data_IF_892118801888
#
_entry.id   IF_892118801888
#
_cell.length_a   1.000
_cell.length_b   1.000
_cell.length_c   1.000
_cell.angle_alpha   90.00
_cell.angle_beta   90.00
_cell.angle_gamma   90.00
#
_symmetry.space_group_name_H-M   'P 1'
#
loop_
_entity.id
_entity.type
_entity.pdbx_description
1 polymer ?
#
# COMPACT_ATOMS: atom_id res chain seq x y z
N UNK A 1 -11.89 -14.36 -26.27
CA UNK A 1 -11.27 -12.77 -26.44
C UNK A 1 -10.27 -12.72 -25.60
N UNK A 2 -9.32 -11.62 -26.19
CA UNK A 2 -8.02 -11.08 -25.85
C UNK A 2 -8.13 -10.63 -24.84
N UNK A 3 -7.31 -10.33 -23.73
CA UNK A 3 -7.14 -9.52 -22.79
C UNK A 3 -5.63 -8.85 -22.37
N UNK A 4 -4.96 -9.06 -23.55
CA UNK A 4 -3.67 -8.10 -23.68
C UNK A 4 -3.45 -6.98 -23.29
N UNK A 5 -2.38 -6.61 -23.06
CA UNK A 5 -2.68 -5.14 -23.12
C UNK A 5 -0.75 -4.70 -22.78
N UNK A 6 -1.21 -3.60 -23.18
CA UNK A 6 0.40 -2.89 -22.87
C UNK A 6 0.41 -1.70 -21.64
N UNK A 7 1.20 -1.83 -20.95
CA UNK A 7 1.08 -0.93 -19.92
C UNK A 7 2.81 -0.43 -19.27
N UNK A 8 3.37 0.71 -19.26
CA UNK A 8 4.24 1.33 -19.37
C UNK A 8 5.59 0.55 -19.79
N UNK A 9 5.10 0.41 -21.28
CA UNK A 9 5.76 -0.12 -22.22
C UNK A 9 6.14 -1.92 -22.27
N UNK A 10 5.70 -2.69 -21.29
CA UNK A 10 5.65 -3.83 -20.93
C UNK A 10 4.17 -4.45 -21.40
N UNK A 11 4.32 -5.33 -21.88
CA UNK A 11 3.12 -6.48 -22.92
C UNK A 11 2.87 -7.65 -21.93
N UNK A 12 1.66 -7.29 -21.56
CA UNK A 12 0.85 -8.31 -19.96
C UNK A 12 -0.35 -9.01 -20.77
N UNK A 13 -0.41 -10.15 -20.09
CA UNK A 13 -1.38 -11.06 -20.41
C UNK A 13 -3.11 -10.96 -20.07
N UNK A 14 -3.20 -9.57 -19.48
CA UNK A 14 -4.58 -9.10 -18.59
C UNK A 14 -3.96 -7.98 -18.62
N UNK A 15 -5.37 -7.09 -17.79
CA UNK A 15 -5.01 -5.73 -17.35
C UNK A 15 -5.28 -5.51 -15.90
N UNK A 16 -5.44 -6.74 -15.20
CA UNK A 16 -5.64 -6.98 -14.23
C UNK A 16 -4.41 -7.07 -13.22
N UNK A 17 -4.30 -6.43 -12.06
CA UNK A 17 -2.81 -5.97 -11.61
C UNK A 17 -3.55 -6.26 -9.91
N UNK A 18 -2.63 -7.87 -9.58
CA UNK A 18 -3.14 -7.81 -7.87
C UNK A 18 -2.00 -6.55 -6.74
N UNK A 19 -3.31 -6.03 -5.81
CA UNK A 19 -2.87 -5.33 -5.23
C UNK A 19 -1.45 -5.69 -4.19
N UNK A 20 -0.52 -5.18 -3.19
CA UNK A 20 0.00 -5.72 -2.03
C UNK A 20 -1.23 -6.09 -0.93
N UNK A 21 -0.38 -7.11 -0.93
CA UNK A 21 -1.92 -8.56 -0.05
C UNK A 21 -1.19 -9.64 0.44
N UNK A 22 -1.54 -10.17 1.62
CA UNK A 22 -1.12 -11.43 1.84
C UNK A 22 -0.62 -12.18 0.85
N UNK A 23 -1.76 -12.42 -0.04
CA UNK A 23 -1.39 -13.21 -1.54
C UNK A 23 0.05 -12.91 -2.07
N UNK A 24 0.21 -11.89 -2.41
CA UNK A 24 1.43 -11.14 -2.60
C UNK A 24 2.67 -11.33 -2.07
N UNK A 25 2.39 -11.87 -0.97
CA UNK A 25 3.75 -11.78 0.08
C UNK A 25 3.92 -12.87 -0.01
N UNK A 26 3.20 -14.46 -0.29
CA UNK A 26 4.16 -15.69 -0.09
C UNK A 26 4.31 -16.34 -1.69
N UNK A 27 5.47 -17.21 -1.80
CA UNK A 27 5.45 -17.30 -3.41
C UNK A 27 4.42 -18.21 -4.20
N UNK A 28 3.88 -19.14 -2.51
CA UNK A 28 2.66 -20.36 -3.16
C UNK A 28 1.31 -19.84 -3.95
N UNK A 29 1.31 -18.49 -2.87
CA UNK A 29 0.01 -18.01 -3.06
C UNK A 29 0.31 -16.98 -4.33
N UNK A 30 0.81 -16.40 -4.66
CA UNK A 30 1.88 -15.92 -6.06
C UNK A 30 1.61 -16.42 -7.30
N UNK A 31 2.25 -17.66 -6.91
CA UNK A 31 2.12 -18.20 -8.04
C UNK A 31 1.12 -18.83 -8.61
N UNK A 32 -0.32 -18.91 -7.65
CA UNK A 32 -1.06 -19.64 -8.37
C UNK A 32 -1.99 -18.38 -8.96
N UNK A 33 -1.70 -16.71 -8.31
CA UNK A 33 -2.26 -16.03 -9.02
C UNK A 33 -1.77 -15.48 -10.43
N UNK A 34 -0.64 -15.68 -10.69
CA UNK A 34 0.38 -15.48 -11.94
C UNK A 34 -0.47 -16.83 -12.98
N UNK A 35 -0.51 -18.00 -12.20
CA UNK A 35 -1.27 -19.23 -12.89
C UNK A 35 -2.62 -18.65 -13.22
N UNK A 36 -3.47 -18.14 -12.72
CA UNK A 36 -4.57 -17.58 -12.97
C UNK A 36 -5.15 -16.67 -13.75
N UNK A 37 -4.00 -16.07 -14.52
CA UNK A 37 -4.29 -14.37 -15.15
C UNK A 37 -3.97 -13.74 -14.91
N UNK A 38 -3.17 -13.42 -14.07
CA UNK A 38 -2.48 -12.11 -13.94
C UNK A 38 -1.56 -11.65 -14.31
N UNK A 39 -1.89 -9.91 -14.89
CA UNK A 39 -0.67 -9.52 -15.87
C UNK A 39 0.20 -8.90 -14.59
N UNK A 40 -0.06 -8.65 -13.87
CA UNK A 40 1.18 -7.75 -13.18
C UNK A 40 0.73 -8.03 -11.13
N UNK A 41 1.75 -8.12 -10.33
CA UNK A 41 1.59 -7.64 -9.22
C UNK A 41 1.73 -6.90 -8.41
N UNK A 42 1.87 -6.41 -6.84
CA UNK A 42 2.52 -5.38 -6.33
C UNK A 42 2.89 -6.19 -4.84
N UNK A 43 4.22 -5.78 -5.04
CA UNK A 43 4.98 -6.74 -3.92
C UNK A 43 4.84 -5.50 -2.51
N UNK A 44 4.57 -6.13 -1.32
CA UNK A 44 4.20 -5.92 0.02
C UNK A 44 5.66 -4.81 0.25
N UNK A 45 5.17 -3.52 1.28
CA UNK A 45 6.54 -2.27 0.91
C UNK A 45 7.10 -2.67 1.84
N UNK A 46 8.58 -2.01 1.40
CA UNK A 46 9.80 -2.25 2.17
C UNK A 46 10.15 -1.68 3.40
N UNK A 47 9.10 -0.71 3.48
CA UNK A 47 9.32 0.53 4.77
C UNK A 47 8.04 0.81 5.29
N UNK A 48 7.35 -0.21 5.39
CA UNK A 48 6.19 -0.15 5.81
C UNK A 48 6.14 -0.02 7.45
N UNK A 49 6.61 -0.56 7.84
CA UNK A 49 7.06 -0.58 9.02
C UNK A 49 7.39 0.58 9.90
N UNK A 50 8.95 1.36 9.14
CA UNK A 50 9.56 2.89 9.15
C UNK A 50 8.55 3.57 8.57
N UNK A 51 7.62 3.43 8.54
CA UNK A 51 6.34 5.02 7.93
C UNK A 51 5.22 4.69 8.90
N UNK A 52 5.26 3.37 9.10
CA UNK A 52 4.11 3.71 10.29
C UNK A 52 4.34 4.02 11.90
N UNK A 53 6.04 3.68 12.15
CA UNK A 53 6.51 3.79 13.03
C UNK A 53 6.78 5.72 13.47
N UNK A 54 6.78 6.12 11.38
CA UNK A 54 7.20 7.49 12.17
C UNK A 54 5.80 8.55 12.14
N UNK A 55 4.21 7.84 11.50
CA UNK A 55 3.43 8.53 11.91
C UNK A 55 2.26 7.90 13.16
N UNK A 56 3.01 7.13 13.87
CA UNK A 56 3.15 7.23 15.41
C UNK A 56 3.33 7.85 16.11
N UNK A 57 4.80 8.36 15.62
CA UNK A 57 5.53 9.28 16.96
C UNK A 57 5.39 11.13 16.11
N UNK A 58 5.08 11.11 15.10
CA UNK A 58 4.44 12.47 14.71
C UNK A 58 3.05 12.82 15.31
N UNK A 59 1.62 11.59 15.38
CA UNK A 59 0.76 11.45 15.89
C UNK A 59 1.19 12.03 18.14
N UNK A 60 1.93 11.09 18.64
CA UNK A 60 2.19 11.50 19.70
C UNK A 60 2.94 12.59 19.91
N UNK A 61 3.70 13.32 19.06
CA UNK A 61 3.90 15.00 19.34
C UNK A 61 2.88 15.93 18.85
N UNK A 62 1.84 15.59 18.13
CA UNK A 62 0.77 16.74 18.10
C UNK A 62 -0.16 16.60 19.29
N UNK A 63 -0.41 15.35 19.76
CA UNK A 63 -1.38 15.26 21.15
C UNK A 63 -1.24 15.70 22.17
N UNK A 64 0.40 16.07 22.29
CA UNK A 64 1.35 16.62 23.41
C UNK A 64 0.95 17.80 23.15
N UNK A 65 0.65 18.87 21.98
CA UNK A 65 0.34 19.72 21.94
C UNK A 65 -0.72 20.62 21.82
N UNK A 66 -1.94 19.22 21.74
CA UNK A 66 -3.11 19.96 21.36
C UNK A 66 -3.79 20.61 22.36
N UNK A 67 -3.28 20.58 23.84
CA UNK A 67 -3.83 21.35 24.77
C UNK A 67 -2.56 22.41 25.49
N UNK A 68 -1.76 22.85 24.81
CA UNK A 68 -1.08 23.78 25.19
C UNK A 68 -1.12 24.82 25.06
N UNK A 69 -1.81 25.62 24.64
CA UNK A 69 -2.09 26.80 24.01
C UNK A 69 -3.97 27.06 24.96
N UNK A 70 -3.92 28.13 25.64
CA UNK A 70 -4.86 28.66 26.51
C UNK A 70 -5.89 28.95 25.80
N UNK A 71 -6.17 29.50 24.56
CA UNK A 71 -7.03 29.81 23.66
C UNK A 71 -7.31 28.96 22.70
N UNK A 72 -6.90 27.65 22.02
CA UNK A 72 -7.10 26.96 21.01
C UNK A 72 -6.97 25.79 21.93
N UNK A 73 -8.48 25.10 21.75
CA UNK A 73 -8.64 23.69 22.50
C UNK A 73 -8.52 22.40 21.50
N UNK A 74 -8.36 22.29 19.91
CA UNK A 74 -7.95 21.40 19.14
C UNK A 74 -7.70 21.91 17.93
N UNK A 75 -6.74 20.92 16.99
CA UNK A 75 -6.21 21.69 16.09
C UNK A 75 -7.20 21.22 14.68
N UNK A 76 -8.38 20.41 14.95
CA UNK A 76 -9.42 20.12 13.89
C UNK A 76 -10.75 20.38 13.79
N UNK A 77 -11.51 21.53 12.96
CA UNK A 77 -12.39 22.03 13.13
C UNK A 77 -13.82 21.91 13.73
#
# INVERSE_FOLDING_TARGET
MDLSTTYLGLTLRSPLVASASPVTARLDTLQAVVDAGIGAVVLPSLFEEQVRQQELADLALTEKHEYAFSEATSYLP
#
